data_IF_705641060465
#
_entry.id   IF_705641060465
#
_cell.length_a   1.000
_cell.length_b   1.000
_cell.length_c   1.000
_cell.angle_alpha   90.00
_cell.angle_beta   90.00
_cell.angle_gamma   90.00
#
_symmetry.space_group_name_H-M   'P 1'
#
loop_
_entity.id
_entity.type
_entity.pdbx_description
1 polymer ?
#
# COMPACT_ATOMS: atom_id res chain seq x y z
N UNK A 1 -18.13 13.00 -0.96
CA UNK A 1 -17.75 13.43 -2.42
C UNK A 1 -16.81 11.62 -2.82
N UNK A 2 -16.39 11.40 -2.52
CA UNK A 2 -15.42 9.90 -3.21
C UNK A 2 -16.42 8.92 -2.44
N UNK A 3 -16.91 8.59 -1.55
CA UNK A 3 -17.70 7.83 -1.05
C UNK A 3 -19.53 7.83 -1.57
N UNK A 4 -20.17 9.24 -1.93
CA UNK A 4 -21.13 9.77 -2.58
C UNK A 4 -21.19 9.03 -4.02
N UNK A 5 -19.88 9.15 -4.65
CA UNK A 5 -19.57 8.06 -5.81
C UNK A 5 -19.58 6.58 -5.80
N UNK A 6 -20.03 6.12 -4.71
CA UNK A 6 -19.86 4.95 -4.47
C UNK A 6 -18.38 4.24 -4.10
N UNK A 7 -17.24 4.97 -4.20
CA UNK A 7 -15.35 4.87 -3.69
C UNK A 7 -15.79 3.89 -2.34
N UNK A 8 -15.27 3.05 -2.47
CA UNK A 8 -14.54 2.43 -0.78
C UNK A 8 -13.25 2.64 -0.89
N UNK A 9 -12.44 2.67 -1.48
CA UNK A 9 -10.98 2.93 -1.19
C UNK A 9 -10.44 4.23 -1.88
N UNK A 10 -9.17 4.77 -1.38
CA UNK A 10 -8.29 5.81 -1.75
C UNK A 10 -6.74 5.27 -2.37
N UNK A 11 -6.51 5.34 -3.39
CA UNK A 11 -5.53 4.86 -4.57
C UNK A 11 -4.66 5.98 -4.00
N UNK A 12 -3.24 5.92 -3.45
CA UNK A 12 -2.67 7.26 -3.34
C UNK A 12 -1.43 7.29 -3.99
N UNK A 13 -1.37 7.73 -5.32
CA UNK A 13 -0.45 7.56 -6.51
C UNK A 13 0.01 8.47 -7.09
N UNK A 14 1.33 9.59 -7.40
CA UNK A 14 2.54 8.43 -6.38
C UNK A 14 2.75 8.51 -5.32
N UNK A 15 3.48 7.67 -4.84
CA UNK A 15 3.82 7.84 -3.39
C UNK A 15 5.64 8.07 -3.26
N UNK A 16 6.17 7.91 -4.32
CA UNK A 16 7.71 7.86 -4.55
C UNK A 16 8.34 6.85 -3.08
N UNK A 17 8.07 5.90 -2.81
CA UNK A 17 8.51 4.68 -1.51
C UNK A 17 8.12 5.66 -0.19
N UNK A 18 9.64 5.39 0.03
CA UNK A 18 8.93 6.48 1.39
C UNK A 18 9.01 8.13 1.29
N UNK A 19 9.37 8.53 0.22
CA UNK A 19 9.14 9.68 0.40
C UNK A 19 7.82 10.59 0.82
N UNK A 20 6.65 10.33 0.28
CA UNK A 20 5.19 10.62 0.76
C UNK A 20 4.67 9.81 2.37
N UNK A 21 5.35 9.10 2.92
CA UNK A 21 4.68 8.50 4.53
C UNK A 21 4.22 9.51 4.79
N UNK A 22 4.30 10.31 5.34
CA UNK A 22 4.14 11.48 6.19
C UNK A 22 2.65 11.88 5.50
N UNK A 23 2.47 12.34 3.95
CA UNK A 23 1.10 12.33 3.22
C UNK A 23 0.18 11.00 3.34
N UNK A 24 1.17 10.02 3.03
CA UNK A 24 -0.18 8.54 3.04
C UNK A 24 -0.75 8.30 4.63
N UNK A 25 -0.24 8.80 5.77
CA UNK A 25 -0.23 8.48 7.00
C UNK A 25 -1.58 9.33 7.01
N UNK A 26 -1.42 10.66 7.24
CA UNK A 26 -2.28 11.80 6.96
C UNK A 26 -3.47 11.39 6.26
N UNK A 27 -3.44 11.05 5.07
CA UNK A 27 -4.47 10.15 3.92
C UNK A 27 -5.30 9.83 4.90
N UNK A 28 -4.54 8.29 5.15
CA UNK A 28 -4.91 6.91 5.52
C UNK A 28 -5.79 7.60 7.19
N UNK A 29 -5.59 7.79 7.66
CA UNK A 29 -6.23 8.32 8.97
C UNK A 29 -7.51 9.07 8.89
N UNK A 30 -7.44 10.28 7.69
CA UNK A 30 -8.32 10.64 7.45
C UNK A 30 -9.40 10.12 6.45
N UNK A 31 -8.76 8.74 5.82
CA UNK A 31 -9.55 8.04 5.43
C UNK A 31 -10.47 7.34 5.85
N UNK A 32 -9.88 6.76 7.11
CA UNK A 32 -10.47 5.94 8.01
C UNK A 32 -11.51 6.98 9.07
N UNK A 33 -11.11 7.95 9.41
CA UNK A 33 -12.00 8.94 10.24
C UNK A 33 -13.61 9.25 9.88
N UNK A 34 -13.34 8.84 8.03
CA UNK A 34 -14.27 9.39 7.50
C UNK A 34 -15.27 8.20 6.71
N UNK A 35 -14.80 7.35 7.23
CA UNK A 35 -15.41 5.61 6.90
C UNK A 35 -14.93 5.10 5.84
N UNK A 36 -14.19 6.10 4.89
CA UNK A 36 -12.86 4.84 3.97
C UNK A 36 -12.64 3.58 4.88
N UNK A 37 -12.92 2.32 4.05
CA UNK A 37 -12.75 1.48 4.40
C UNK A 37 -11.28 0.46 4.05
N UNK A 38 -10.77 1.49 2.62
CA UNK A 38 -9.82 0.89 2.03
C UNK A 38 -8.71 1.70 1.77
N UNK A 39 -7.18 1.92 1.61
CA UNK A 39 -6.23 2.35 1.36
C UNK A 39 -5.07 1.40 0.07
N UNK A 40 -4.82 2.17 -0.65
CA UNK A 40 -3.91 1.15 -1.60
C UNK A 40 -2.58 2.62 -1.99
N UNK A 41 -1.70 2.21 -0.79
CA UNK A 41 -0.52 2.78 -1.17
C UNK A 41 0.29 2.32 -2.80
N UNK A 42 0.81 3.24 -3.72
CA UNK A 42 1.32 2.91 -4.89
C UNK A 42 2.04 3.92 -5.22
N UNK A 43 2.83 2.89 -5.59
CA UNK A 43 4.26 3.76 -6.38
C UNK A 43 5.70 3.75 -5.61
N UNK A 44 7.29 3.16 -5.80
CA UNK A 44 8.11 3.19 -5.69
C UNK A 44 8.12 2.12 -4.53
N UNK A 45 7.23 1.22 -4.61
CA UNK A 45 7.31 0.41 -3.15
C UNK A 45 8.04 -0.82 -3.96
N UNK A 46 8.91 -1.60 -2.98
CA UNK A 46 10.16 -2.74 -2.90
C UNK A 46 9.93 -3.37 -2.15
N UNK A 47 10.60 -4.45 -2.07
CA UNK A 47 10.77 -5.59 -0.50
C UNK A 47 11.66 -4.39 0.33
N UNK A 48 12.29 -3.59 0.15
CA UNK A 48 12.74 -3.02 1.23
C UNK A 48 11.61 -2.17 2.15
N UNK A 49 10.61 -1.46 1.28
CA UNK A 49 10.16 -0.71 1.97
C UNK A 49 8.51 -0.82 2.37
N UNK A 50 8.35 -2.22 1.54
CA UNK A 50 6.72 -2.87 1.87
C UNK A 50 6.47 -2.83 3.06
N UNK A 51 7.21 -2.95 4.61
CA UNK A 51 7.20 -3.32 5.51
C UNK A 51 6.63 -1.73 6.26
N UNK A 52 7.47 -1.07 6.38
CA UNK A 52 7.01 0.23 7.02
C UNK A 52 5.80 1.11 5.97
N UNK A 53 5.99 0.79 4.70
CA UNK A 53 4.52 1.30 4.33
C UNK A 53 3.53 0.58 4.47
N UNK A 54 3.24 -0.38 4.61
CA UNK A 54 2.09 -1.42 5.08
C UNK A 54 2.30 -1.39 6.71
N UNK A 55 2.67 -0.82 7.52
CA UNK A 55 3.12 -1.15 8.95
C UNK A 55 2.21 0.78 8.72
N UNK A 56 2.51 1.75 8.22
CA UNK A 56 2.08 3.18 8.70
C UNK A 56 0.71 3.03 8.12
N UNK A 57 -0.02 2.18 7.32
CA UNK A 57 -1.08 1.96 7.42
C UNK A 57 -1.95 1.63 8.09
N UNK A 58 -1.61 0.08 8.47
CA UNK A 58 -1.99 -0.29 9.50
C UNK A 58 -2.18 0.81 11.28
N UNK A 59 -1.34 1.37 11.42
CA UNK A 59 -1.18 2.32 12.66
C UNK A 59 -1.95 3.19 12.42
N UNK A 60 -2.39 3.98 11.07
CA UNK A 60 -3.26 4.92 10.21
C UNK A 60 -5.40 4.30 10.84
N UNK A 61 -5.19 3.41 10.79
CA UNK A 61 -6.34 2.68 11.59
C UNK A 61 -7.55 2.40 10.76
N UNK A 62 -7.22 2.16 9.04
CA UNK A 62 -7.74 1.92 7.76
C UNK A 62 -7.88 0.23 8.28
N UNK A 63 -9.33 0.04 7.73
CA UNK A 63 -9.71 -1.34 7.66
C UNK A 63 -8.89 -2.33 6.87
N UNK A 64 -8.82 -2.24 6.22
CA UNK A 64 -8.01 -3.18 4.71
C UNK A 64 -7.03 -1.95 4.53
N UNK A 65 -5.82 -2.54 4.01
CA UNK A 65 -4.84 -1.96 3.31
C UNK A 65 -3.91 -2.53 1.92
N UNK A 66 -4.11 -2.30 0.33
CA UNK A 66 -4.11 -3.09 -0.48
C UNK A 66 -2.97 -2.45 -1.09
N UNK A 67 -1.61 -2.83 -1.20
CA UNK A 67 -0.73 -1.80 -1.30
C UNK A 67 -0.23 -2.72 -2.58
N UNK A 68 0.16 -1.55 -3.76
CA UNK A 68 0.16 -1.89 -5.58
C UNK A 68 2.01 -2.03 -5.20
N UNK A 69 2.91 -3.29 -5.29
CA UNK A 69 3.97 -3.65 -5.80
C UNK A 69 3.96 -3.87 -7.09
N UNK A 70 4.91 -3.07 -8.02
CA UNK A 70 4.96 -3.23 -9.48
C UNK A 70 6.01 -3.57 -9.92
N UNK A 71 6.92 -3.06 -10.87
CA UNK A 71 8.17 -2.40 -11.32
C UNK A 71 9.70 -3.25 -10.69
N UNK A 72 8.95 -3.26 -9.27
CA UNK A 72 10.36 -3.48 -8.29
C UNK A 72 10.26 -5.40 -8.47
N UNK A 73 9.11 -6.10 -8.61
CA UNK A 73 8.88 -7.33 -8.00
C UNK A 73 8.97 -8.13 -9.62
N UNK A 74 9.05 -7.27 -10.85
CA UNK A 74 8.83 -7.85 -11.87
C UNK A 74 10.18 -8.23 -12.45
N UNK A 75 10.62 -9.20 -13.02
CA UNK A 75 11.55 -10.15 -14.18
C UNK A 75 11.82 -9.40 -15.03
N UNK A 76 12.78 -8.33 -15.00
CA UNK A 76 12.90 -7.48 -16.39
C UNK A 76 13.15 -8.68 -17.94
N UNK A 77 13.08 -9.75 -17.96
CA UNK A 77 13.48 -10.72 -18.87
C UNK A 77 12.34 -11.27 -19.29
N UNK A 78 11.83 -11.72 -18.58
CA UNK A 78 9.68 -12.18 -18.93
C UNK A 78 8.96 -11.25 -18.63
N UNK A 79 9.42 -10.05 -17.94
CA UNK A 79 7.96 -9.37 -17.27
C UNK A 79 6.82 -10.17 -16.68
N UNK A 80 7.28 -11.34 -15.98
CA UNK A 80 6.37 -11.93 -14.90
C UNK A 80 6.55 -11.38 -13.64
N UNK A 81 5.86 -11.06 -12.46
CA UNK A 81 6.12 -10.86 -11.09
C UNK A 81 6.95 -11.93 -10.67
N UNK A 82 8.07 -12.15 -10.09
CA UNK A 82 8.44 -13.30 -9.63
C UNK A 82 7.75 -13.73 -8.40
N UNK A 83 7.55 -15.21 -8.34
CA UNK A 83 6.91 -15.45 -7.23
C UNK A 83 7.24 -15.39 -6.07
N UNK A 84 8.93 -15.61 -5.71
CA UNK A 84 9.78 -15.49 -4.77
C UNK A 84 9.84 -14.42 -4.13
N UNK A 85 9.50 -13.20 -4.85
CA UNK A 85 9.23 -12.03 -3.87
C UNK A 85 7.50 -11.92 -3.10
N UNK A 86 6.47 -12.75 -4.33
CA UNK A 86 5.68 -12.65 -3.36
C UNK A 86 5.50 -13.25 -1.90
N UNK A 87 6.11 -14.33 -2.14
CA UNK A 87 6.42 -14.99 -1.29
C UNK A 87 6.75 -14.54 -0.04
N UNK A 88 7.95 -13.15 -0.19
CA UNK A 88 8.69 -12.42 0.59
C UNK A 88 7.40 -11.71 1.13
N UNK A 89 7.27 -10.73 0.51
CA UNK A 89 5.81 -9.94 0.71
C UNK A 89 4.55 -10.43 1.31
N UNK A 90 4.31 -11.68 1.43
CA UNK A 90 3.73 -12.14 2.45
C UNK A 90 3.74 -12.75 3.89
N UNK A 91 5.33 -13.43 3.81
CA UNK A 91 6.00 -12.85 5.04
C UNK A 91 5.83 -11.54 5.99
N UNK A 92 6.10 -10.71 5.14
CA UNK A 92 6.20 -9.33 5.78
C UNK A 92 4.68 -8.89 6.00
N UNK A 93 3.59 -9.40 5.78
CA UNK A 93 2.13 -9.65 6.04
C UNK A 93 1.93 -9.73 7.27
N UNK A 94 2.10 -11.53 7.26
CA UNK A 94 1.90 -12.10 8.14
C UNK A 94 2.71 -11.77 9.71
N UNK A 95 3.50 -11.59 9.66
CA UNK A 95 4.39 -10.60 10.45
C UNK A 95 3.70 -9.40 11.27
N UNK A 96 2.92 -8.68 10.54
CA UNK A 96 2.40 -7.39 11.18
C UNK A 96 1.01 -7.99 11.23
N UNK A 97 0.67 -8.48 11.03
CA UNK A 97 -1.66 -8.73 10.68
C UNK A 97 -1.32 -10.42 11.50
#
# INVERSE_FOLDING_TARGET
MMQDMGAHAAKFFPMGGETSLPELYVLATSAARNGMTLIEPTGGISLENFGVILQTCLEAGVPRVMPHVYSSIIDPQTGSTRPEDIVRLMEIVKALV
#
